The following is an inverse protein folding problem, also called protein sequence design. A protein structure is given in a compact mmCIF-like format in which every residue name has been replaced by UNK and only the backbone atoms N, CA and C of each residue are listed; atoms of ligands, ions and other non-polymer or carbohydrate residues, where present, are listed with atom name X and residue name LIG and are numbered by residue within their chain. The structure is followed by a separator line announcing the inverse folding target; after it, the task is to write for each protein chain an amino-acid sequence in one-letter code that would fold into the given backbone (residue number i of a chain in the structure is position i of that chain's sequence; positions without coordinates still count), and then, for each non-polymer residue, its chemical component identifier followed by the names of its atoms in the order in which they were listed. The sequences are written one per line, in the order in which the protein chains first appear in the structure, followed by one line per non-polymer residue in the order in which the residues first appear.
data_IF_738116300422
#
_entry.id   IF_738116300422
#
_cell.length_a   1.000
_cell.length_b   1.000
_cell.length_c   1.000
_cell.angle_alpha   90.00
_cell.angle_beta   90.00
_cell.angle_gamma   90.00
#
_symmetry.space_group_name_H-M   'P 1'
#
loop_
_entity.id
_entity.type
_entity.pdbx_description
1 polymer ?
#
# COMPACT_ATOMS: atom_id res chain seq x y z
N UNK A 1 -13.63 67.38 -54.86
CA UNK A 1 -14.78 66.33 -54.31
C UNK A 1 -13.90 65.01 -55.42
N UNK A 2 -13.00 63.99 -55.18
CA UNK A 2 -13.02 62.96 -55.47
C UNK A 2 -13.78 61.69 -54.94
N UNK A 3 -14.43 61.14 -55.87
CA UNK A 3 -14.89 59.97 -55.42
C UNK A 3 -14.31 59.06 -55.06
N UNK A 4 -14.94 58.61 -53.76
CA UNK A 4 -14.47 57.11 -52.80
C UNK A 4 -15.03 55.95 -53.79
N UNK A 5 -13.98 55.09 -54.73
CA UNK A 5 -14.01 54.29 -55.23
C UNK A 5 -14.51 53.01 -54.37
N UNK A 6 -15.33 52.30 -55.15
CA UNK A 6 -15.45 51.04 -54.20
C UNK A 6 -14.63 50.05 -54.00
N UNK A 7 -14.42 50.01 -52.72
CA UNK A 7 -12.91 49.14 -52.10
C UNK A 7 -13.76 47.67 -52.32
N UNK A 8 -12.64 46.66 -52.92
CA UNK A 8 -13.07 45.15 -53.30
C UNK A 8 -13.30 44.52 -52.45
N UNK A 9 -14.27 43.92 -51.87
CA UNK A 9 -14.77 43.14 -50.50
C UNK A 9 -13.95 42.59 -50.44
N UNK A 10 -12.63 41.80 -50.66
CA UNK A 10 -11.46 40.97 -50.63
C UNK A 10 -10.34 41.77 -49.47
N UNK A 11 -10.49 43.25 -50.28
CA UNK A 11 -9.32 43.90 -49.14
C UNK A 11 -9.91 44.52 -48.53
N UNK A 12 -11.15 44.74 -48.01
CA UNK A 12 -11.60 44.88 -46.86
C UNK A 12 -11.63 43.82 -45.98
N UNK A 13 -11.98 42.62 -46.14
CA UNK A 13 -11.73 41.22 -45.53
C UNK A 13 -9.93 41.24 -45.05
N UNK A 14 -8.89 41.34 -45.84
CA UNK A 14 -7.80 41.57 -45.37
C UNK A 14 -7.19 42.68 -44.76
N UNK A 15 -7.86 43.65 -44.88
CA UNK A 15 -7.76 44.94 -43.85
C UNK A 15 -8.07 44.89 -42.21
N UNK A 16 -9.11 43.88 -42.23
CA UNK A 16 -10.32 43.49 -41.26
C UNK A 16 -9.22 42.56 -40.69
N UNK A 17 -8.61 41.05 -41.05
CA UNK A 17 -7.81 39.93 -40.55
C UNK A 17 -6.69 40.98 -40.21
N UNK A 18 -6.17 41.73 -40.63
CA UNK A 18 -4.48 42.73 -40.22
C UNK A 18 -4.80 43.28 -39.07
N UNK A 19 -5.65 43.50 -39.60
CA UNK A 19 -6.02 44.44 -37.89
C UNK A 19 -6.14 43.63 -37.06
N UNK A 20 -6.91 42.62 -36.97
CA UNK A 20 -7.57 42.09 -35.95
C UNK A 20 -6.49 41.14 -35.59
N UNK A 21 -5.55 40.38 -36.35
CA UNK A 21 -3.99 40.17 -35.78
C UNK A 21 -3.31 40.84 -35.07
N UNK A 22 -3.02 42.09 -35.30
CA UNK A 22 -2.33 43.04 -35.19
C UNK A 22 -2.80 43.35 -33.53
N UNK A 23 -4.13 43.42 -33.13
CA UNK A 23 -4.94 43.68 -32.12
C UNK A 23 -4.26 42.47 -31.15
N UNK A 24 -4.42 41.25 -31.40
CA UNK A 24 -3.89 40.09 -30.84
C UNK A 24 -2.70 40.13 -30.31
N UNK A 25 -1.32 40.58 -31.11
CA UNK A 25 0.05 40.63 -31.07
C UNK A 25 0.41 41.75 -30.26
N UNK A 26 0.00 42.78 -30.62
CA UNK A 26 0.27 44.25 -30.07
C UNK A 26 -0.90 44.60 -29.04
N UNK A 27 -1.67 43.75 -28.43
CA UNK A 27 -2.86 44.20 -27.41
C UNK A 27 -2.36 43.70 -26.27
N UNK A 28 -2.19 44.41 -24.98
CA UNK A 28 -2.35 43.78 -23.76
C UNK A 28 -3.00 42.19 -23.57
N UNK A 29 -1.64 41.61 -22.95
CA UNK A 29 -2.59 40.39 -22.73
C UNK A 29 -3.91 40.31 -22.09
N UNK A 30 -4.93 39.43 -22.61
CA UNK A 30 -6.16 39.47 -22.19
C UNK A 30 -6.03 39.36 -20.54
N UNK A 31 -5.85 40.12 -19.82
CA UNK A 31 -5.84 40.20 -18.25
C UNK A 31 -7.25 39.21 -17.63
N UNK A 32 -7.69 37.93 -17.97
CA UNK A 32 -8.28 36.88 -17.55
C UNK A 32 -8.79 37.27 -15.88
N UNK A 33 -8.00 37.77 -15.02
CA UNK A 33 -8.32 38.53 -13.64
C UNK A 33 -9.31 39.51 -13.65
N UNK A 34 -9.55 40.36 -14.49
CA UNK A 34 -10.61 41.45 -14.38
C UNK A 34 -11.50 41.06 -15.32
N UNK A 35 -12.26 40.14 -15.43
CA UNK A 35 -13.30 40.04 -16.04
C UNK A 35 -14.58 39.95 -15.00
N UNK A 36 -16.04 40.41 -14.80
CA UNK A 36 -16.40 40.55 -13.49
C UNK A 36 -16.53 38.74 -13.83
N UNK A 37 -17.21 38.71 -11.74
CA UNK A 37 -16.85 37.17 -11.07
C UNK A 37 -17.95 36.69 -11.82
N UNK A 38 -18.58 36.76 -12.38
CA UNK A 38 -20.38 36.19 -13.00
C UNK A 38 -19.34 35.34 -14.41
N UNK A 39 -18.43 35.62 -14.93
CA UNK A 39 -18.29 34.98 -16.37
C UNK A 39 -17.08 34.03 -16.10
N UNK A 40 -15.88 34.18 -14.98
CA UNK A 40 -15.12 32.40 -15.02
C UNK A 40 -15.49 31.34 -15.18
N UNK A 41 -15.80 30.84 -15.85
CA UNK A 41 -15.99 28.71 -16.02
C UNK A 41 -14.32 28.59 -15.20
N UNK A 42 -14.73 28.71 -13.93
CA UNK A 42 -13.74 28.15 -13.08
C UNK A 42 -13.31 26.62 -13.55
N UNK A 43 -13.15 26.32 -14.75
CA UNK A 43 -12.29 24.95 -14.49
C UNK A 43 -11.90 24.20 -13.42
N UNK A 44 -12.41 23.31 -12.85
CA UNK A 44 -12.12 22.67 -11.27
C UNK A 44 -10.45 22.27 -11.52
N UNK A 45 -9.85 22.55 -10.30
CA UNK A 45 -8.28 22.64 -10.33
C UNK A 45 -8.37 20.87 -10.41
N UNK A 46 -7.50 20.66 -11.64
CA UNK A 46 -7.02 19.14 -12.03
C UNK A 46 -6.67 18.34 -10.35
N UNK A 47 -6.25 19.07 -9.35
CA UNK A 47 -6.51 18.43 -8.35
C UNK A 47 -7.77 18.48 -7.32
N UNK A 48 -8.83 19.05 -7.33
CA UNK A 48 -9.97 19.37 -6.84
C UNK A 48 -10.87 18.07 -7.68
N UNK A 49 -10.45 17.98 -9.00
CA UNK A 49 -10.94 16.71 -9.39
C UNK A 49 -10.61 15.27 -8.79
N UNK A 50 -9.41 14.90 -8.38
CA UNK A 50 -8.97 13.69 -8.25
C UNK A 50 -8.83 13.74 -6.74
N UNK A 51 -9.06 14.41 -5.66
CA UNK A 51 -10.16 14.25 -4.68
C UNK A 51 -11.44 14.10 -4.57
N UNK A 52 -12.06 14.01 -5.25
CA UNK A 52 -13.72 14.31 -5.75
C UNK A 52 -13.94 13.25 -6.19
N UNK A 53 -12.77 12.28 -6.98
CA UNK A 53 -13.36 10.85 -7.21
C UNK A 53 -13.59 9.89 -5.92
N UNK A 54 -14.64 8.79 -6.70
CA UNK A 54 -14.36 7.81 -5.52
C UNK A 54 -13.44 7.03 -4.92
N UNK A 55 -13.24 6.62 -4.09
CA UNK A 55 -12.40 5.90 -3.55
C UNK A 55 -11.33 5.07 -4.60
N UNK A 56 -13.14 3.91 -4.70
CA UNK A 56 -12.41 2.79 -5.87
C UNK A 56 -11.77 3.35 -7.16
N UNK A 57 -12.19 4.79 -7.67
CA UNK A 57 -11.23 5.22 -9.17
C UNK A 57 -10.12 5.41 -8.72
N UNK A 58 -10.19 6.31 -7.13
CA UNK A 58 -8.42 7.01 -6.97
C UNK A 58 -7.58 5.75 -6.91
N UNK A 59 -8.11 4.14 -6.21
CA UNK A 59 -7.55 3.22 -6.11
C UNK A 59 -7.13 2.77 -7.65
N UNK A 60 -8.11 2.82 -8.42
CA UNK A 60 -8.38 1.94 -9.98
C UNK A 60 -6.75 2.83 -10.76
N UNK A 61 -7.01 4.26 -10.46
CA UNK A 61 -6.12 5.03 -11.03
C UNK A 61 -4.50 5.01 -10.61
N UNK A 62 -4.40 4.72 -9.14
CA UNK A 62 -3.25 4.50 -8.58
C UNK A 62 -2.55 3.23 -9.15
N UNK A 63 -3.17 1.46 -9.16
CA UNK A 63 -3.04 0.31 -10.07
C UNK A 63 -2.59 1.24 -11.11
N UNK A 64 -2.92 1.76 -12.23
CA UNK A 64 -2.64 2.07 -13.11
C UNK A 64 -1.29 2.88 -13.35
N UNK A 65 -1.17 3.91 -12.86
CA UNK A 65 0.36 4.76 -12.60
C UNK A 65 1.30 3.58 -12.20
N UNK A 66 0.97 2.66 -11.07
CA UNK A 66 1.85 1.56 -10.79
C UNK A 66 2.95 1.14 -11.68
N UNK A 67 1.94 0.55 -12.98
CA UNK A 67 2.50 0.10 -14.05
C UNK A 67 3.65 0.32 -14.42
N UNK A 68 3.94 2.09 -14.57
CA UNK A 68 5.55 2.80 -14.57
C UNK A 68 6.61 2.32 -13.75
N UNK A 69 6.02 1.61 -12.42
CA UNK A 69 6.99 1.37 -11.46
C UNK A 69 7.42 0.56 -11.70
N UNK A 70 6.64 -0.53 -12.01
CA UNK A 70 7.09 -2.17 -12.56
C UNK A 70 7.88 -2.13 -14.02
N UNK A 71 7.61 -1.16 -14.65
CA UNK A 71 8.49 -1.05 -15.80
C UNK A 71 9.95 -0.75 -15.82
N UNK A 72 10.11 0.42 -14.61
CA UNK A 72 11.07 0.75 -14.39
C UNK A 72 12.40 -0.28 -13.39
N UNK A 73 11.64 -0.93 -12.45
CA UNK A 73 11.83 -2.10 -12.28
C UNK A 73 12.47 -3.04 -12.85
N UNK A 74 11.83 -3.49 -13.66
CA UNK A 74 12.23 -4.47 -14.74
C UNK A 74 13.43 -4.04 -16.00
N UNK A 75 13.83 -2.59 -15.72
CA UNK A 75 14.83 -1.83 -16.41
C UNK A 75 15.97 -1.60 -15.84
N UNK A 76 15.35 -1.38 -14.43
CA UNK A 76 16.80 -1.36 -13.41
C UNK A 76 17.47 -3.11 -13.39
N UNK A 77 16.50 -4.07 -13.51
CA UNK A 77 16.65 -5.32 -13.25
C UNK A 77 17.81 -5.35 -14.65
N UNK A 78 17.18 -4.77 -15.88
CA UNK A 78 18.43 -5.65 -16.77
C UNK A 78 19.42 -4.42 -16.96
N UNK A 79 19.85 -3.44 -16.48
CA UNK A 79 20.44 -2.78 -16.16
C UNK A 79 22.00 -3.39 -15.50
N UNK A 80 21.35 -3.68 -14.06
CA UNK A 80 22.24 -4.28 -13.32
C UNK A 80 22.45 -5.56 -13.18
N UNK A 81 21.54 -6.51 -13.88
CA UNK A 81 21.91 -8.16 -13.93
C UNK A 81 20.91 -8.38 -14.87
N UNK A 82 20.94 -8.60 -16.06
CA UNK A 82 19.99 -8.83 -17.25
C UNK A 82 19.17 -10.33 -16.98
N UNK A 83 18.94 -10.65 -15.77
CA UNK A 83 18.20 -11.23 -15.17
C UNK A 83 17.87 -11.12 -13.73
N UNK A 84 16.92 -11.53 -12.80
CA UNK A 84 16.81 -11.13 -11.52
C UNK A 84 18.16 -12.08 -10.74
N UNK A 85 18.11 -13.38 -11.40
CA UNK A 85 19.66 -13.67 -10.50
C UNK A 85 20.89 -13.19 -10.64
N UNK A 86 21.48 -12.11 -11.32
CA UNK A 86 22.35 -11.45 -11.81
C UNK A 86 22.51 -10.31 -10.96
N UNK A 87 21.63 -9.84 -10.26
CA UNK A 87 21.46 -8.88 -9.22
C UNK A 87 21.81 -9.01 -8.03
N UNK A 88 22.87 -8.39 -7.32
CA UNK A 88 23.09 -8.60 -5.86
C UNK A 88 21.86 -7.83 -4.78
N UNK A 89 21.96 -8.03 -4.25
CA UNK A 89 20.27 -7.10 -3.44
C UNK A 89 21.23 -6.30 -2.81
N UNK A 90 22.22 -6.13 -2.47
CA UNK A 90 23.14 -5.00 -1.26
C UNK A 90 24.57 -5.16 -1.99
N UNK A 91 24.78 -4.30 -2.91
CA UNK A 91 26.06 -4.87 -3.82
C UNK A 91 27.14 -3.83 -2.61
N UNK A 92 28.59 -4.55 -2.62
CA UNK A 92 29.66 -4.01 -2.11
C UNK A 92 30.13 -3.13 -2.29
N UNK A 93 30.52 -1.81 -1.33
CA UNK A 93 31.00 -0.60 -2.20
C UNK A 93 31.96 -0.53 -2.93
N UNK A 94 33.09 -1.98 -2.91
CA UNK A 94 33.63 -1.87 -4.19
C UNK A 94 33.46 -1.66 -4.98
N UNK A 95 32.30 -2.03 -5.60
CA UNK A 95 31.65 -2.16 -6.93
C UNK A 95 31.51 -1.08 -7.59
N UNK A 96 30.79 0.14 -6.78
CA UNK A 96 30.42 1.20 -7.23
C UNK A 96 29.19 1.35 -7.78
N UNK A 97 28.45 0.19 -7.74
CA UNK A 97 27.11 0.29 -7.73
C UNK A 97 26.31 0.80 -6.77
N UNK A 98 25.21 2.36 -7.43
CA UNK A 98 24.53 3.19 -6.66
C UNK A 98 22.92 2.85 -6.43
N UNK A 99 23.13 1.83 -5.97
CA UNK A 99 21.23 1.14 -5.39
C UNK A 99 21.83 0.00 -3.90
N UNK A 100 20.37 -0.16 -3.71
CA UNK A 100 20.56 -1.56 -2.69
C UNK A 100 19.05 -2.26 -3.53
N UNK A 101 18.55 -3.37 -2.35
CA UNK A 101 17.19 -3.88 -2.68
C UNK A 101 16.35 -2.95 -3.04
N UNK A 102 16.15 -2.24 -1.51
CA UNK A 102 14.83 -0.88 -1.66
C UNK A 102 14.67 -0.25 -2.91
N UNK A 103 15.68 0.31 -3.66
CA UNK A 103 15.61 0.86 -4.71
C UNK A 103 14.85 0.55 -6.10
N UNK A 104 14.77 -1.01 -5.74
CA UNK A 104 13.78 -1.99 -6.94
C UNK A 104 12.68 -1.87 -6.82
N UNK A 105 12.49 -1.61 -5.00
CA UNK A 105 11.06 -1.67 -4.77
C UNK A 105 10.21 -1.13 -4.01
N UNK A 106 10.11 0.49 -4.71
CA UNK A 106 9.90 1.64 -4.34
C UNK A 106 8.42 1.70 -3.95
N UNK A 107 8.07 2.35 -3.14
CA UNK A 107 6.12 2.82 -3.02
C UNK A 107 5.52 3.53 -3.86
N UNK A 108 4.44 3.22 -4.24
CA UNK A 108 3.76 4.60 -4.82
C UNK A 108 2.62 4.90 -4.03
N UNK A 109 2.79 6.28 -3.51
CA UNK A 109 2.26 6.83 -2.39
C UNK A 109 0.58 6.92 -2.44
N UNK A 110 0.25 7.13 -3.72
CA UNK A 110 -0.90 7.11 -4.35
C UNK A 110 -1.93 5.92 -4.01
N UNK A 111 -1.68 5.22 -3.59
CA UNK A 111 -2.00 3.56 -3.37
C UNK A 111 -3.19 3.96 -1.49
N UNK A 112 -2.25 5.26 -0.53
CA UNK A 112 -3.34 5.81 0.16
C UNK A 112 -4.59 6.31 -0.56
N UNK A 113 -5.95 6.09 -0.64
CA UNK A 113 -6.86 7.21 -1.10
C UNK A 113 -7.50 8.09 0.35
N UNK A 114 -6.81 7.46 1.79
CA UNK A 114 -6.94 8.45 2.64
C UNK A 114 -5.88 9.36 3.16
N UNK A 115 -6.04 9.63 4.24
CA UNK A 115 -5.26 10.32 5.23
C UNK A 115 -4.07 9.18 5.62
N UNK A 116 -2.42 9.57 5.44
CA UNK A 116 -1.75 8.71 5.73
C UNK A 116 -1.03 9.31 7.07
N UNK A 117 -0.76 8.57 8.23
CA UNK A 117 -0.60 8.71 9.69
C UNK A 117 0.48 7.62 10.28
N UNK A 118 1.72 7.95 10.65
CA UNK A 118 2.42 7.27 11.60
C UNK A 118 1.71 7.88 12.82
N UNK A 119 2.10 5.82 13.26
CA UNK A 119 1.31 5.87 14.11
C UNK A 119 1.94 5.15 15.47
N UNK A 120 1.50 5.66 16.53
CA UNK A 120 2.47 5.13 17.79
C UNK A 120 3.64 6.12 18.03
N UNK A 121 5.06 6.19 18.67
CA UNK A 121 6.20 6.65 18.55
C UNK A 121 6.76 7.33 17.59
N UNK A 122 7.69 7.70 17.82
CA UNK A 122 7.85 8.58 16.34
C UNK A 122 9.59 8.24 16.56
N UNK A 123 9.64 7.27 17.04
CA UNK A 123 11.30 6.69 17.19
C UNK A 123 10.62 5.42 16.48
N UNK A 124 11.45 4.39 16.65
CA UNK A 124 11.42 2.97 16.20
C UNK A 124 9.89 2.71 17.14
N UNK A 125 9.49 1.39 15.99
CA UNK A 125 8.13 0.74 16.49
C UNK A 125 7.16 1.34 16.04
N UNK A 126 6.93 2.63 15.88
CA UNK A 126 5.18 3.69 15.17
C UNK A 126 5.46 3.11 13.78
N UNK A 127 4.42 2.80 12.77
CA UNK A 127 4.01 2.56 11.93
C UNK A 127 2.84 2.84 10.92
N UNK A 128 3.18 3.38 9.69
CA UNK A 128 2.34 4.12 8.88
C UNK A 128 0.89 3.33 8.54
N UNK A 129 -0.42 4.29 8.66
CA UNK A 129 -1.50 3.44 8.42
C UNK A 129 -2.32 4.70 7.54
N UNK A 130 -2.98 3.92 6.87
CA UNK A 130 -3.68 4.38 5.82
C UNK A 130 -5.22 4.40 6.47
N UNK A 131 -5.40 5.77 6.40
CA UNK A 131 -7.01 5.67 6.08
C UNK A 131 -7.70 5.80 7.98
N UNK A 132 -6.74 5.67 9.10
CA UNK A 132 -7.13 5.74 10.10
C UNK A 132 -8.34 6.07 10.64
N UNK A 133 -9.04 7.47 10.29
CA UNK A 133 -10.24 8.24 10.35
C UNK A 133 -11.65 7.61 9.88
N UNK A 134 -11.23 6.92 8.89
CA UNK A 134 -12.57 5.38 8.25
C UNK A 134 -12.45 4.64 9.40
N UNK A 135 -11.12 3.82 9.64
CA UNK A 135 -10.99 2.76 10.47
C UNK A 135 -12.45 3.45 11.74
N UNK A 136 -11.35 4.67 12.61
CA UNK A 136 -12.22 4.77 13.26
C UNK A 136 -14.03 4.96 13.52
N UNK A 137 -14.64 5.05 12.36
CA UNK A 137 -16.15 4.83 12.32
C UNK A 137 -16.37 3.46 12.41
N UNK A 138 -16.06 2.62 12.33
CA UNK A 138 -15.97 1.17 12.19
C UNK A 138 -16.17 1.06 13.99
N UNK A 139 -17.46 0.38 13.46
CA UNK A 139 -18.42 -0.24 15.26
C UNK A 139 -17.64 -1.16 15.72
N UNK A 140 -17.00 -2.45 14.81
CA UNK A 140 -16.15 -3.44 15.38
C UNK A 140 -15.27 -3.86 14.67
N UNK A 141 -14.17 -3.12 14.81
CA UNK A 141 -13.02 -3.46 14.01
C UNK A 141 -12.21 -3.92 14.78
N UNK A 142 -10.91 -4.49 14.33
CA UNK A 142 -10.49 -5.74 14.40
C UNK A 142 -8.80 -5.04 14.31
N UNK A 143 -7.27 -5.07 15.11
CA UNK A 143 -6.50 -5.26 14.24
C UNK A 143 -5.55 -6.22 15.33
N UNK A 144 -4.65 -7.14 14.38
CA UNK A 144 -3.47 -8.00 14.81
C UNK A 144 -2.31 -7.41 15.21
N UNK A 145 -1.39 -7.23 15.76
CA UNK A 145 -0.43 -6.67 16.15
C UNK A 145 0.66 -8.17 16.28
N UNK A 146 1.68 -8.11 15.88
CA UNK A 146 2.47 -9.28 16.13
C UNK A 146 4.09 -8.58 16.00
N UNK A 147 4.73 -9.31 17.47
CA UNK A 147 6.08 -8.59 17.70
C UNK A 147 5.91 -7.11 18.40
N UNK A 148 5.12 -7.46 19.76
CA UNK A 148 4.67 -5.99 20.60
C UNK A 148 6.17 -5.41 21.53
N UNK A 149 6.56 -6.41 22.18
CA UNK A 149 7.84 -6.40 22.54
C UNK A 149 6.97 -5.36 23.69
N UNK A 150 8.32 -4.84 24.87
CA UNK A 150 8.05 -3.93 25.61
C UNK A 150 7.56 -2.25 24.70
N UNK A 151 7.12 -2.38 23.52
CA UNK A 151 6.79 -0.56 23.16
C UNK A 151 5.19 -0.93 22.98
N UNK A 152 4.33 -0.61 23.39
CA UNK A 152 3.01 -1.08 23.06
C UNK A 152 2.35 0.46 22.27
N UNK A 153 3.55 1.70 21.93
CA UNK A 153 2.70 2.81 21.71
C UNK A 153 2.04 2.99 20.35
N UNK A 154 2.18 2.04 19.37
CA UNK A 154 1.28 1.67 18.45
C UNK A 154 -0.59 1.54 18.27
N UNK A 155 0.09 0.02 19.64
CA UNK A 155 -1.33 -0.71 19.81
C UNK A 155 -2.14 0.68 20.66
N UNK A 156 -1.56 1.35 21.83
CA UNK A 156 -2.02 1.91 22.41
C UNK A 156 -3.01 3.19 21.80
N UNK A 157 -2.04 3.85 20.90
CA UNK A 157 -2.46 4.86 19.90
C UNK A 157 -3.65 4.17 19.27
N UNK A 158 -3.75 3.37 18.63
CA UNK A 158 -5.00 2.39 17.77
C UNK A 158 -5.91 2.31 18.79
N UNK A 159 -6.06 1.82 20.00
CA UNK A 159 -6.78 2.00 21.28
C UNK A 159 -7.36 3.45 21.45
N UNK A 160 -6.91 4.04 21.64
CA UNK A 160 -7.20 5.57 21.97
C UNK A 160 -7.97 6.41 21.21
N UNK A 161 -7.83 6.19 19.79
CA UNK A 161 -8.43 6.73 17.85
C UNK A 161 -9.32 6.16 17.82
N UNK A 162 -9.10 4.61 18.22
CA UNK A 162 -10.53 4.00 17.28
C UNK A 162 -11.44 2.80 18.32
N UNK A 163 -11.97 2.31 17.67
CA UNK A 163 -13.41 1.62 18.64
C UNK A 163 -13.16 -0.13 18.26
N UNK A 164 -11.46 -0.21 17.64
CA UNK A 164 -11.28 -1.17 18.04
C UNK A 164 -10.67 -2.12 18.93
N UNK A 165 -10.99 -3.51 18.66
CA UNK A 165 -10.13 -4.45 19.78
C UNK A 165 -9.06 -4.74 18.72
N UNK A 166 -8.04 -4.90 19.59
CA UNK A 166 -6.64 -4.69 19.51
C UNK A 166 -6.17 -6.30 19.94
N UNK A 167 -5.14 -7.19 18.81
CA UNK A 167 -4.94 -8.40 19.74
C UNK A 167 -3.70 -8.52 19.43
N UNK A 168 -2.71 -8.35 20.51
CA UNK A 168 -1.33 -8.64 20.51
C UNK A 168 -0.79 -10.03 20.61
N UNK A 169 0.23 -10.57 20.25
CA UNK A 169 0.80 -11.56 20.26
C UNK A 169 2.48 -11.33 20.07
N UNK A 170 2.97 -11.82 21.50
CA UNK A 170 4.25 -12.10 21.57
C UNK A 170 4.83 -13.33 22.36
N UNK A 171 5.33 -14.02 21.95
CA UNK A 171 6.42 -15.02 22.70
C UNK A 171 7.70 -14.70 23.81
N UNK A 172 8.07 -13.39 23.12
CA UNK A 172 9.03 -12.68 24.47
C UNK A 172 8.74 -11.99 25.63
N UNK A 173 8.00 -11.40 25.56
CA UNK A 173 7.04 -10.68 26.56
C UNK A 173 5.70 -10.99 27.20
N UNK A 174 5.40 -10.97 28.48
CA UNK A 174 4.57 -11.84 29.15
C UNK A 174 3.01 -10.55 29.29
N UNK A 175 3.09 -9.47 28.75
CA UNK A 175 2.13 -8.72 28.82
C UNK A 175 2.52 -7.50 28.17
N UNK A 176 1.46 -6.34 27.57
CA UNK A 176 1.52 -5.28 27.41
C UNK A 176 3.05 -4.50 27.83
N UNK A 177 3.45 -3.54 27.24
CA UNK A 177 4.43 -2.57 27.36
C UNK A 177 3.83 -1.15 28.32
N UNK A 178 4.39 -0.56 28.43
CA UNK A 178 3.72 0.61 29.54
C UNK A 178 2.50 1.27 28.90
N UNK A 179 2.46 1.83 28.22
CA UNK A 179 1.37 2.51 27.09
C UNK A 179 0.11 2.02 27.49
N UNK A 180 -0.38 0.61 27.45
CA UNK A 180 -1.46 0.05 27.39
C UNK A 180 -1.46 -0.70 28.83
N UNK A 181 -0.65 -1.02 29.80
CA UNK A 181 -0.25 -1.62 31.01
C UNK A 181 -0.53 -0.71 32.09
N UNK A 182 -0.20 0.68 31.92
CA UNK A 182 -0.50 1.97 33.09
C UNK A 182 -1.83 1.94 32.79
N UNK A 183 -2.14 2.16 31.55
CA UNK A 183 -3.37 2.84 31.21
C UNK A 183 -4.79 1.72 30.98
N UNK A 184 -5.71 1.36 32.24
CA UNK A 184 -7.00 0.88 32.43
C UNK A 184 -7.51 0.90 31.79
N UNK A 185 -7.87 2.15 31.14
CA UNK A 185 -9.15 2.54 29.73
C UNK A 185 -8.80 1.92 28.68
N UNK A 186 -7.80 1.14 28.36
CA UNK A 186 -7.48 0.83 27.36
C UNK A 186 -7.62 -0.88 26.98
N UNK A 187 -7.61 -1.33 28.26
CA UNK A 187 -7.52 -2.70 29.00
C UNK A 187 -8.58 -3.76 28.36
N UNK A 188 -9.98 -2.92 27.92
CA UNK A 188 -11.05 -3.82 28.03
C UNK A 188 -10.84 -4.25 26.47
N UNK A 189 -10.50 -3.72 25.60
CA UNK A 189 -10.59 -3.60 24.18
C UNK A 189 -8.70 -4.30 23.79
N UNK A 190 -7.46 -4.24 24.52
CA UNK A 190 -6.52 -4.87 24.66
C UNK A 190 -6.33 -6.26 24.99
N UNK A 191 -5.95 -7.18 23.60
CA UNK A 191 -5.95 -8.69 23.79
C UNK A 191 -4.20 -8.82 24.19
N UNK A 192 -3.97 -10.03 24.51
CA UNK A 192 -2.36 -9.98 24.41
C UNK A 192 -2.34 -11.91 24.82
N UNK A 193 -1.45 -12.48 23.94
CA UNK A 193 -1.48 -13.90 23.96
C UNK A 193 0.20 -13.84 23.59
N UNK A 194 1.12 -14.62 24.43
CA UNK A 194 2.24 -15.08 24.65
C UNK A 194 2.64 -15.95 23.18
N UNK A 195 1.96 -15.65 22.17
CA UNK A 195 1.91 -16.54 20.61
C UNK A 195 3.22 -16.17 19.72
N UNK A 196 3.62 -16.88 18.66
CA UNK A 196 4.05 -16.43 17.59
C UNK A 196 3.50 -16.27 16.84
N UNK A 197 3.66 -15.96 15.89
CA UNK A 197 3.09 -16.58 14.21
C UNK A 197 4.72 -17.29 13.49
N UNK A 198 3.91 -18.03 12.34
CA UNK A 198 4.56 -18.69 11.45
C UNK A 198 3.71 -19.23 10.29
N UNK A 199 4.28 -19.70 9.30
CA UNK A 199 3.94 -20.45 8.20
C UNK A 199 3.02 -21.97 8.35
N UNK A 200 3.46 -22.00 9.84
CA UNK A 200 2.91 -23.52 10.53
C UNK A 200 1.87 -23.70 11.79
N UNK A 201 1.70 -24.53 11.79
CA UNK A 201 1.33 -24.46 13.51
C UNK A 201 1.88 -25.53 14.29
N UNK A 202 2.70 -24.92 15.45
CA UNK A 202 3.88 -25.90 15.94
C UNK A 202 3.55 -25.74 17.40
N UNK A 203 2.84 -26.97 18.45
CA UNK A 203 2.77 -26.77 19.42
C UNK A 203 3.52 -26.33 20.43
N UNK A 204 3.77 -25.84 21.46
CA UNK A 204 4.71 -25.58 22.52
C UNK A 204 5.80 -27.09 22.57
N UNK A 205 7.01 -26.82 22.83
CA UNK A 205 7.99 -28.38 22.59
C UNK A 205 9.02 -27.43 23.86
N UNK A 206 8.54 -28.19 25.12
CA UNK A 206 9.81 -27.86 26.16
C UNK A 206 9.58 -26.30 26.66
N UNK A 207 10.74 -25.29 26.43
CA UNK A 207 10.82 -23.77 26.51
C UNK A 207 10.69 -23.06 24.62
N UNK A 208 10.43 -23.86 24.26
CA UNK A 208 9.93 -23.38 22.89
C UNK A 208 8.21 -22.87 22.62
N UNK A 209 7.74 -21.91 22.12
CA UNK A 209 6.80 -21.24 22.60
C UNK A 209 5.58 -21.61 21.53
N UNK A 210 4.40 -21.51 21.29
CA UNK A 210 3.70 -22.45 20.53
C UNK A 210 3.95 -21.07 19.04
N UNK A 211 3.61 -21.67 17.51
CA UNK A 211 3.77 -20.62 17.03
C UNK A 211 2.31 -21.40 15.86
N UNK A 212 1.51 -20.27 15.57
CA UNK A 212 0.55 -20.32 14.73
C UNK A 212 0.52 -19.76 13.41
N UNK A 213 -0.52 -20.23 12.32
CA UNK A 213 -1.01 -19.63 11.30
C UNK A 213 -1.57 -18.60 11.68
N UNK A 214 -1.50 -17.06 10.32
CA UNK A 214 -2.79 -16.19 10.87
C UNK A 214 -3.95 -16.65 10.91
N UNK A 215 -4.24 -17.65 10.22
CA UNK A 215 -5.46 -18.45 10.13
C UNK A 215 -6.41 -18.87 11.16
N UNK A 216 -5.30 -19.93 11.93
CA UNK A 216 -5.74 -20.48 13.18
C UNK A 216 -6.05 -19.41 13.93
N UNK A 217 -5.25 -18.23 14.16
CA UNK A 217 -5.16 -17.00 14.99
C UNK A 217 -6.69 -16.80 15.33
N UNK A 218 -7.05 -16.24 13.70
CA UNK A 218 -8.38 -15.26 13.36
C UNK A 218 -9.24 -16.55 13.44
N UNK A 219 -9.20 -18.03 13.12
CA UNK A 219 -10.19 -18.64 13.70
C UNK A 219 -10.44 -18.84 15.14
N UNK A 220 -9.09 -18.99 15.85
CA UNK A 220 -9.43 -18.77 17.31
C UNK A 220 -10.16 -18.09 17.84
N UNK A 221 -10.43 -16.71 17.27
CA UNK A 221 -10.89 -15.54 18.06
C UNK A 221 -12.19 -15.60 17.61
N UNK A 222 -12.62 -16.08 16.06
CA UNK A 222 -13.55 -15.81 15.68
C UNK A 222 -13.41 -14.77 14.78
N UNK A 223 -12.59 -14.62 13.99
CA UNK A 223 -12.76 -13.54 13.13
C UNK A 223 -12.12 -13.78 11.45
N UNK A 224 -13.54 -13.51 10.82
CA UNK A 224 -13.11 -13.38 9.33
C UNK A 224 -12.49 -12.40 8.57
N UNK A 225 -12.10 -11.30 9.53
CA UNK A 225 -11.67 -10.28 8.67
C UNK A 225 -10.45 -9.62 9.76
N UNK A 226 -9.41 -8.57 9.57
CA UNK A 226 -8.35 -7.68 9.91
C UNK A 226 -8.48 -6.43 9.20
N UNK A 227 -8.54 -5.29 10.09
CA UNK A 227 -8.50 -4.11 9.81
C UNK A 227 -7.10 -4.06 9.16
N UNK A 228 -6.23 -4.34 10.51
CA UNK A 228 -4.96 -3.39 10.62
C UNK A 228 -3.81 -5.08 10.92
N UNK A 229 -3.05 -5.49 10.06
CA UNK A 229 -2.30 -6.13 10.51
C UNK A 229 -0.98 -5.61 10.74
N UNK A 230 -0.55 -5.68 11.62
CA UNK A 230 1.10 -5.49 12.06
C UNK A 230 1.83 -6.41 12.04
N UNK A 231 2.90 -6.44 11.58
CA UNK A 231 4.06 -7.90 11.60
C UNK A 231 5.36 -7.94 11.84
N UNK A 232 6.26 -7.73 12.56
CA UNK A 232 7.33 -6.87 13.36
C UNK A 232 8.03 -7.73 14.37
N UNK A 233 8.60 -8.98 13.57
CA UNK A 233 8.82 -10.13 13.95
C UNK A 233 10.33 -10.61 13.43
N UNK A 234 11.31 -11.04 14.42
CA UNK A 234 12.55 -11.27 13.79
C UNK A 234 12.66 -12.61 12.81
N UNK A 235 12.99 -12.53 11.88
CA UNK A 235 13.20 -13.78 10.48
C UNK A 235 12.12 -14.89 10.42
N UNK A 236 10.77 -14.47 10.31
CA UNK A 236 9.86 -15.21 10.03
C UNK A 236 8.58 -14.47 9.19
N UNK A 237 9.31 -13.32 8.52
CA UNK A 237 7.96 -12.96 8.09
C UNK A 237 7.58 -13.84 6.55
N UNK A 238 9.12 -13.94 5.73
CA UNK A 238 9.05 -14.52 4.22
C UNK A 238 8.11 -15.72 4.63
N UNK A 239 8.36 -16.58 5.49
CA UNK A 239 7.64 -17.80 5.79
C UNK A 239 6.23 -17.86 5.69
N UNK A 240 6.35 -16.66 6.97
CA UNK A 240 4.71 -16.43 7.47
C UNK A 240 3.64 -15.96 6.40
N UNK A 241 3.85 -15.13 5.45
CA UNK A 241 3.58 -14.79 4.61
C UNK A 241 3.64 -15.10 2.88
N UNK A 242 4.10 -16.02 3.05
CA UNK A 242 4.31 -17.21 1.74
C UNK A 242 3.20 -18.16 2.41
N UNK A 243 3.31 -19.14 3.04
CA UNK A 243 2.21 -19.60 4.14
C UNK A 243 0.47 -19.14 3.79
N UNK A 244 0.67 -17.59 4.08
CA UNK A 244 -0.66 -16.90 4.23
C UNK A 244 -1.40 -16.75 2.74
N UNK A 245 -0.85 -16.40 1.66
CA UNK A 245 -0.44 -16.11 0.15
C UNK A 245 -1.10 -17.74 -0.01
N UNK A 246 -0.07 -19.14 -0.12
CA UNK A 246 -0.59 -20.35 -0.18
C UNK A 246 -2.50 -20.79 0.29
N UNK A 247 -2.02 -20.25 1.53
CA UNK A 247 -3.15 -20.83 2.57
C UNK A 247 -4.90 -19.92 1.33
N UNK A 248 -4.58 -18.77 0.80
CA UNK A 248 -5.43 -18.20 0.10
C UNK A 248 -5.27 -18.04 -0.78
N UNK A 249 -4.81 -18.75 -1.90
CA UNK A 249 -4.97 -19.17 -3.18
C UNK A 249 -6.15 -19.61 -3.92
N UNK A 250 -6.56 -19.73 -4.94
CA UNK A 250 -7.84 -20.81 -5.19
C UNK A 250 -7.19 -22.25 -5.14
N UNK A 251 -7.64 -23.37 -5.10
CA UNK A 251 -6.96 -24.27 -5.46
C UNK A 251 -6.92 -24.40 -7.15
N UNK A 252 -6.60 -25.24 -7.35
CA UNK A 252 -5.98 -25.72 -8.77
C UNK A 252 -7.30 -26.10 -9.17
N UNK A 253 -8.24 -26.05 -10.09
CA UNK A 253 -9.30 -26.49 -10.48
C UNK A 253 -8.86 -28.04 -11.20
N UNK A 254 -9.53 -28.98 -10.79
CA UNK A 254 -9.18 -30.13 -11.81
C UNK A 254 -9.62 -30.43 -12.78
N UNK A 255 -8.96 -30.38 -13.85
CA UNK A 255 -9.04 -29.77 -15.47
C UNK A 255 -9.86 -31.26 -15.96
N UNK A 256 -11.46 -30.92 -15.97
CA UNK A 256 -12.45 -31.73 -16.22
C UNK A 256 -12.10 -31.98 -17.62
N UNK A 257 -11.55 -33.01 -17.77
CA UNK A 257 -11.53 -34.06 -19.56
C UNK A 257 -12.81 -35.08 -19.99
N UNK A 258 -13.46 -33.86 -19.92
CA UNK A 258 -14.87 -34.79 -20.82
C UNK A 258 -15.42 -33.27 -21.37
N UNK A 259 -14.61 -32.95 -22.85
CA UNK A 259 -15.79 -32.51 -23.64
C UNK A 259 -16.49 -33.63 -24.37
N UNK A 260 -18.07 -33.78 -23.92
CA UNK A 260 -18.77 -34.63 -25.07
C UNK A 260 -19.01 -33.33 -26.11
N UNK A 261 -19.28 -33.55 -27.44
CA UNK A 261 -19.71 -32.79 -28.18
C UNK A 261 -21.41 -32.77 -28.42
N UNK A 262 -22.05 -31.06 -28.26
CA UNK A 262 -22.93 -31.33 -28.32
C UNK A 262 -23.55 -30.16 -27.45
N UNK A 263 -23.22 -29.81 -26.05
CA UNK A 263 -23.96 -28.62 -25.44
C UNK A 263 -23.11 -27.46 -25.22
N UNK A 264 -23.74 -26.32 -25.35
CA UNK A 264 -23.66 -25.08 -25.52
C UNK A 264 -23.38 -24.73 -23.88
N UNK A 265 -21.93 -25.01 -23.65
CA UNK A 265 -21.91 -24.42 -21.88
C UNK A 265 -21.47 -23.24 -21.72
N UNK A 266 -22.27 -22.29 -21.39
CA UNK A 266 -22.13 -21.15 -20.51
C UNK A 266 -20.46 -21.60 -19.86
N UNK A 267 -19.17 -21.18 -20.20
CA UNK A 267 -18.25 -21.44 -18.94
C UNK A 267 -18.79 -20.51 -18.20
N UNK A 268 -18.61 -20.92 -16.74
CA UNK A 268 -18.58 -20.53 -15.65
C UNK A 268 -17.72 -19.05 -15.45
N UNK A 269 -18.09 -17.83 -14.91
CA UNK A 269 -17.17 -16.97 -14.74
C UNK A 269 -15.82 -17.27 -13.67
N UNK A 270 -14.44 -17.30 -14.33
CA UNK A 270 -13.20 -17.89 -13.25
C UNK A 270 -14.41 -17.30 -11.97
N UNK A 271 -13.58 -18.19 -10.81
CA UNK A 271 -13.91 -17.40 -9.65
C UNK A 271 -13.22 -16.33 -8.97
N UNK A 272 -13.72 -15.52 -8.50
CA UNK A 272 -13.24 -14.05 -7.91
C UNK A 272 -11.75 -14.39 -7.36
N UNK A 273 -10.64 -13.43 -8.09
CA UNK A 273 -9.54 -13.58 -7.09
C UNK A 273 -9.39 -13.90 -5.77
N UNK A 274 -8.42 -14.78 -5.26
CA UNK A 274 -8.77 -14.59 -3.66
C UNK A 274 -8.27 -13.00 -3.34
N UNK A 275 -8.73 -12.97 -2.16
CA UNK A 275 -8.97 -12.03 -1.13
C UNK A 275 -8.08 -11.86 0.12
N UNK A 276 -7.05 -11.41 0.53
CA UNK A 276 -6.14 -11.53 1.83
C UNK A 276 -7.59 -11.52 3.13
N UNK A 277 -6.90 -11.74 3.69
CA UNK A 277 -8.36 -11.62 5.24
C UNK A 277 -7.71 -10.29 5.94
N UNK A 278 -7.51 -9.06 5.36
CA UNK A 278 -6.92 -8.05 6.23
C UNK A 278 -7.04 -6.84 5.29
N UNK A 279 -7.13 -5.60 5.45
CA UNK A 279 -6.97 -3.98 4.82
C UNK A 279 -5.96 -3.79 4.37
N UNK A 280 -5.01 -3.80 5.78
CA UNK A 280 -3.36 -3.04 5.65
C UNK A 280 -2.88 -3.97 5.87
N UNK A 281 -1.21 -4.31 5.56
CA UNK A 281 -0.10 -4.45 6.64
C UNK A 281 0.53 -3.69 6.81
N UNK A 282 1.57 -3.61 7.79
CA UNK A 282 2.26 -2.98 8.20
C UNK A 282 3.40 -4.02 8.82
N UNK A 283 4.65 -4.25 8.30
CA UNK A 283 5.55 -5.07 8.24
C UNK A 283 7.14 -4.24 8.32
N UNK A 284 7.82 -5.05 9.15
CA UNK A 284 9.65 -4.65 9.35
C UNK A 284 9.78 -5.68 8.46
N UNK A 285 10.73 -5.62 7.57
CA UNK A 285 11.27 -6.58 6.83
C UNK A 285 12.48 -6.84 6.96
N UNK A 286 12.91 -8.17 7.33
CA UNK A 286 14.37 -8.75 7.81
C UNK A 286 15.25 -9.15 6.31
N UNK A 287 15.50 -8.63 5.36
CA UNK A 287 15.95 -8.78 4.29
C UNK A 287 17.17 -9.66 4.63
N UNK A 288 17.78 -9.46 5.20
CA UNK A 288 19.58 -9.96 5.41
C UNK A 288 19.98 -10.47 4.55
N UNK A 289 19.88 -11.98 4.80
CA UNK A 289 20.62 -13.15 3.47
C UNK A 289 20.12 -13.45 2.34
N UNK A 290 18.62 -12.76 2.16
CA UNK A 290 18.19 -13.24 1.20
C UNK A 290 18.82 -12.51 0.14
N UNK A 291 18.71 -13.52 -1.39
CA UNK A 291 19.00 -13.03 -2.86
C UNK A 291 17.90 -12.00 -3.52
N UNK A 292 18.66 -11.08 -4.20
CA UNK A 292 17.61 -10.25 -4.83
C UNK A 292 16.69 -11.08 -5.84
N UNK A 293 17.05 -12.47 -6.38
CA UNK A 293 15.88 -13.25 -6.38
C UNK A 293 14.99 -13.45 -6.01
N UNK A 294 14.86 -14.22 -4.38
CA UNK A 294 14.17 -14.82 -4.14
C UNK A 294 13.16 -13.82 -3.19
N UNK A 295 13.59 -12.54 -2.69
CA UNK A 295 13.10 -11.40 -2.76
C UNK A 295 12.10 -10.62 -3.48
N UNK A 296 12.81 -10.80 -4.90
CA UNK A 296 11.77 -10.11 -5.56
C UNK A 296 10.65 -11.50 -6.18
N UNK A 297 11.04 -12.77 -6.19
CA UNK A 297 9.91 -13.60 -6.48
C UNK A 297 8.78 -13.48 -5.14
N UNK A 298 9.38 -13.08 -3.80
CA UNK A 298 8.41 -13.02 -2.64
C UNK A 298 7.57 -12.12 -2.73
N UNK A 299 8.21 -10.51 -3.32
CA UNK A 299 7.91 -9.28 -3.37
C UNK A 299 6.27 -9.80 -4.18
N UNK A 300 6.82 -10.22 -5.62
CA UNK A 300 6.01 -9.92 -6.85
C UNK A 300 4.60 -10.79 -6.05
N UNK A 301 4.76 -12.29 -5.49
CA UNK A 301 3.48 -12.92 -5.32
C UNK A 301 2.85 -12.10 -4.09
N UNK A 302 3.47 -10.94 -3.24
CA UNK A 302 2.15 -9.93 -2.47
C UNK A 302 1.64 -8.92 -3.35
N UNK A 303 2.49 -8.18 -4.43
CA UNK A 303 1.63 -7.89 -5.73
C UNK A 303 0.88 -8.78 -5.96
N UNK A 304 0.96 -9.63 -6.96
CA UNK A 304 -0.15 -10.74 -7.84
C UNK A 304 -0.98 -10.97 -6.52
N UNK A 305 -0.98 -11.14 -4.89
CA UNK A 305 -2.48 -11.24 -3.89
C UNK A 305 -3.48 -10.01 -3.86
N UNK A 306 -2.33 -8.94 -4.25
CA UNK A 306 -3.34 -7.39 -4.53
C UNK A 306 -2.74 -6.80 -3.15
N UNK A 307 -1.43 -6.89 -2.49
CA UNK A 307 -0.89 -5.96 -1.59
C UNK A 307 0.10 -4.74 -2.51
N UNK A 308 -0.21 -3.80 -2.07
CA UNK A 308 0.62 -2.24 -3.02
C UNK A 308 1.14 -1.43 -1.60
N UNK A 309 2.35 -1.53 -1.81
CA UNK A 309 2.85 -0.50 -0.86
C UNK A 309 2.55 0.96 -1.28
N UNK A 310 2.04 1.42 -0.29
CA UNK A 310 1.77 3.01 0.37
C UNK A 310 2.78 3.72 0.71
N UNK A 311 3.82 3.20 1.63
CA UNK A 311 4.45 4.25 2.36
C UNK A 311 6.01 2.82 2.78
N UNK A 312 7.04 3.47 3.01
CA UNK A 312 8.53 2.59 3.55
C UNK A 312 9.24 3.52 4.35
N UNK A 313 10.02 3.13 5.20
CA UNK A 313 10.92 3.50 5.90
C UNK A 313 12.09 2.51 6.17
N UNK A 314 13.03 2.65 5.96
CA UNK A 314 14.38 2.23 5.80
C UNK A 314 14.39 2.29 7.44
N UNK A 315 15.41 1.07 8.11
CA UNK A 315 15.40 0.83 9.73
C UNK A 315 16.83 1.98 9.79
N UNK A 316 17.36 3.17 9.80
CA UNK A 316 18.22 4.00 10.34
C UNK A 316 18.61 4.00 11.44
N UNK A 317 17.88 3.35 12.43
CA UNK A 317 18.08 3.14 14.08
C UNK A 317 19.56 1.44 13.84
N UNK A 318 18.68 0.49 13.12
CA UNK A 318 19.58 -0.26 13.21
C UNK A 318 20.99 -0.45 12.35
N UNK A 319 20.82 0.43 11.56
CA UNK A 319 22.50 0.95 10.85
C UNK A 319 23.38 2.22 12.09
N UNK A 320 22.55 2.97 12.45
CA UNK A 320 22.93 3.59 13.52
C UNK A 320 23.70 2.88 15.07
N UNK A 321 22.85 1.90 15.75
CA UNK A 321 23.07 1.36 16.39
C UNK A 321 24.30 -0.03 16.41
N UNK A 322 23.93 -0.59 15.23
CA UNK A 322 25.16 -1.39 14.20
C UNK A 322 25.76 -0.75 13.25
N UNK A 323 27.15 0.05 13.73
CA UNK A 323 28.06 0.50 12.23
C UNK A 323 28.73 -0.19 11.85
N UNK A 324 28.17 -0.42 10.60
CA UNK A 324 28.76 -1.14 9.27
C UNK A 324 27.99 -1.96 9.27
N UNK A 325 27.01 -2.49 9.68
CA UNK A 325 26.07 -2.99 9.17
C UNK A 325 25.50 -2.82 7.72
N UNK A 326 25.27 -3.74 6.99
CA UNK A 326 24.26 -3.60 5.48
C UNK A 326 22.64 -2.63 5.71
N UNK A 327 22.10 -2.14 5.38
CA UNK A 327 20.55 -1.42 5.57
C UNK A 327 19.48 -2.61 4.98
N UNK A 328 19.35 -3.88 5.94
CA UNK A 328 18.61 -4.77 5.41
C UNK A 328 17.51 -4.73 5.77
N UNK A 329 17.24 -3.81 6.78
CA UNK A 329 15.81 -3.94 7.63
C UNK A 329 15.13 -2.83 7.11
N UNK A 330 13.48 -2.50 6.94
CA UNK A 330 12.85 -1.54 5.94
C UNK A 330 11.50 -2.19 6.62
N UNK A 331 11.22 -0.90 6.96
CA UNK A 331 9.52 -0.85 7.41
C UNK A 331 8.56 -0.48 5.93
N UNK A 332 7.49 -1.51 5.46
CA UNK A 332 6.78 -1.34 4.70
C UNK A 332 5.23 -1.13 5.20
N UNK A 333 4.23 -0.49 4.43
CA UNK A 333 3.00 -0.47 4.73
C UNK A 333 2.13 -0.68 3.34
N UNK A 334 1.23 -1.79 3.61
CA UNK A 334 0.66 -2.01 2.25
C UNK A 334 -0.70 -1.71 2.32
N UNK A 335 -1.56 -1.63 1.69
CA UNK A 335 -3.01 -1.87 1.19
C UNK A 335 -3.20 -3.22 0.26
N UNK A 336 -4.19 -3.66 0.93
CA UNK A 336 -4.64 -4.88 0.27
C UNK A 336 -6.08 -4.29 -1.12
N UNK A 337 -5.10 -3.94 -2.03
CA UNK A 337 -6.54 -3.49 -3.09
C UNK A 337 -7.84 -4.51 -3.62
N UNK A 338 -7.31 -5.28 -3.42
CA UNK A 338 -8.57 -6.89 -3.89
C UNK A 338 -9.26 -6.74 -2.42
N UNK A 339 -8.92 -6.78 -1.37
CA UNK A 339 -10.27 -6.69 0.18
C UNK A 339 -11.14 -6.06 -0.43
N UNK A 340 -12.22 -6.25 0.09
CA UNK A 340 -13.60 -5.73 0.48
C UNK A 340 -13.23 -4.42 1.96
N UNK A 341 -13.07 -3.25 1.94
CA UNK A 341 -12.82 -2.82 3.13
C UNK A 341 -12.92 -1.04 3.08
N UNK A 342 -12.77 -0.58 3.97
CA UNK A 342 -13.35 0.91 3.74
C UNK A 342 -12.23 2.21 2.90
N UNK A 343 -11.25 1.54 3.06
CA UNK A 343 -10.16 2.77 2.91
C UNK A 343 -9.81 2.27 1.32
N UNK A 344 -9.86 1.48 1.12
CA UNK A 344 -9.95 1.15 -0.93
C UNK A 344 -11.70 1.18 -1.93
N UNK A 345 -12.36 1.12 -0.79
CA UNK A 345 -13.90 1.97 -1.68
C UNK A 345 -14.66 2.75 -0.47
N UNK A 346 -15.89 3.36 -1.45
CA UNK A 346 -16.54 4.27 -0.18
C UNK A 346 -17.82 3.58 0.28
N UNK A 347 -18.04 2.45 -0.03
CA UNK A 347 -19.15 1.63 0.35
C UNK A 347 -18.63 1.03 1.75
N UNK A 348 -19.96 0.57 2.70
CA UNK A 348 -19.48 0.22 4.31
C UNK A 348 -19.72 -0.84 4.11
N UNK A 349 -18.43 -1.57 4.55
CA UNK A 349 -18.51 -2.67 4.95
C UNK A 349 -18.68 -2.94 6.23
N UNK A 350 -20.04 -3.63 6.85
CA UNK A 350 -20.27 -4.18 8.28
C UNK A 350 -20.55 -5.53 8.41
#
# INVERSE_FOLDING_TARGET
MPALGRVHPRFVALVAIVLFSIFFILGPPLDLQRLPAGWTFRSPNPLDRLSSLPTEQRIALAEELYQDVLDRRAELVRRFGPTVEDVEAFPTPSRRLLYTLWDFFVVAPTFCAHRMERIGTFSDGGKWVCGLERIAKKPDCVVYSFGVNDESSFEAEILGRTNCTVYGYDFSVTKWGPEISDNPALSPRAQFFPYGISGKDTEAIGDSPPMYTLSTLMKMNNHTFIDILKIDIEGSEFDTLSALLAAYQPEPQPQSQTSEPGRSHSSPLPPPPPTLPFGQLQIEIHAWAHTFAAFHTWWTALEDAGLRPFWTEPNLVYVNNFRGSVPTLAEYSFVNIRGGHDVVSDRRYY
#
